data_IF_151958596120
#
_entry.id   IF_151958596120
#
_cell.length_a   1.000
_cell.length_b   1.000
_cell.length_c   1.000
_cell.angle_alpha   90.00
_cell.angle_beta   90.00
_cell.angle_gamma   90.00
#
_symmetry.space_group_name_H-M   'P 1'
#
loop_
_entity.id
_entity.type
_entity.pdbx_description
1 polymer ?
#
# COMPACT_ATOMS: atom_id res chain seq x y z
N UNK A 1 32.43 -16.92 15.77
CA UNK A 1 32.12 -16.81 14.52
C UNK A 1 32.37 -15.44 13.87
N UNK A 2 32.46 -15.97 12.47
CA UNK A 2 32.74 -14.36 11.64
C UNK A 2 31.54 -13.89 11.24
N UNK A 3 30.88 -13.00 11.70
CA UNK A 3 29.46 -12.27 11.06
C UNK A 3 30.22 -11.56 9.95
N UNK A 4 30.10 -12.01 8.50
CA UNK A 4 30.43 -11.73 7.40
C UNK A 4 29.48 -10.61 6.98
N UNK A 5 30.09 -9.08 7.36
CA UNK A 5 29.28 -8.01 7.10
C UNK A 5 28.48 -7.85 5.51
N UNK A 6 27.40 -8.06 4.96
CA UNK A 6 27.13 -7.66 3.88
C UNK A 6 27.42 -6.52 3.09
N UNK A 7 28.22 -6.44 2.08
CA UNK A 7 28.41 -5.73 1.33
C UNK A 7 27.66 -4.38 1.23
N UNK A 8 27.51 -3.20 0.92
CA UNK A 8 26.92 -2.20 1.01
C UNK A 8 25.46 -2.26 -0.25
N UNK A 9 25.12 -2.88 -0.85
CA UNK A 9 24.68 -3.17 -2.19
C UNK A 9 23.87 -4.03 -1.86
N UNK A 10 24.30 -5.43 -1.20
CA UNK A 10 23.42 -6.40 -0.55
C UNK A 10 22.98 -6.00 0.64
N UNK A 11 23.35 -5.46 1.33
CA UNK A 11 22.53 -4.60 2.60
C UNK A 11 21.38 -3.82 2.38
N UNK A 12 21.51 -2.97 1.38
CA UNK A 12 20.34 -2.08 0.90
C UNK A 12 19.58 -3.05 -0.17
N UNK A 13 19.83 -4.22 -1.12
CA UNK A 13 19.13 -5.18 -1.39
C UNK A 13 18.31 -5.56 -0.50
N UNK A 14 18.45 -6.01 0.24
CA UNK A 14 18.32 -6.91 1.22
C UNK A 14 16.88 -5.86 2.87
N UNK A 15 17.45 -4.70 3.14
CA UNK A 15 16.18 -3.54 3.17
C UNK A 15 15.36 -3.41 2.45
N UNK A 16 15.69 -3.45 1.32
CA UNK A 16 14.82 -2.66 -0.04
C UNK A 16 13.66 -4.22 -0.29
N UNK A 17 13.87 -5.17 -0.38
CA UNK A 17 13.24 -6.99 -0.34
C UNK A 17 12.15 -7.00 0.59
N UNK A 18 12.83 -6.44 2.28
CA UNK A 18 12.26 -6.48 3.59
C UNK A 18 10.56 -5.57 3.30
N UNK A 19 11.22 -4.20 2.85
CA UNK A 19 9.97 -2.86 2.61
C UNK A 19 9.39 -3.44 1.83
N UNK A 20 9.53 -3.95 0.81
CA UNK A 20 8.53 -4.44 -0.54
C UNK A 20 7.65 -5.62 0.32
N UNK A 21 7.89 -6.39 1.06
CA UNK A 21 7.16 -7.80 1.99
C UNK A 21 6.12 -6.56 2.97
N UNK A 22 6.74 -5.89 3.73
CA UNK A 22 5.68 -4.80 4.54
C UNK A 22 5.07 -3.91 3.95
N UNK A 23 5.35 -3.72 2.92
CA UNK A 23 4.50 -2.84 1.67
C UNK A 23 3.13 -3.87 1.14
N UNK A 24 3.61 -4.88 1.10
CA UNK A 24 2.41 -5.84 0.45
C UNK A 24 1.84 -6.51 1.26
N UNK A 25 2.64 -6.85 2.61
CA UNK A 25 1.43 -7.08 4.23
C UNK A 25 0.60 -6.30 4.76
N UNK A 26 0.85 -4.80 4.11
CA UNK A 26 0.17 -3.52 4.80
C UNK A 26 -1.15 -3.78 3.69
N UNK A 27 -0.61 -3.79 2.05
CA UNK A 27 -1.76 -3.64 1.31
C UNK A 27 -2.51 -4.91 1.68
N UNK A 28 -2.06 -5.98 1.74
CA UNK A 28 -3.48 -7.13 1.52
C UNK A 28 -4.07 -6.70 3.08
N UNK A 29 -3.96 -6.59 4.21
CA UNK A 29 -4.44 -6.31 5.35
C UNK A 29 -5.71 -5.12 5.13
N UNK A 30 -5.11 -4.20 4.48
CA UNK A 30 -6.54 -3.18 4.15
C UNK A 30 -6.76 -3.24 3.66
N UNK A 31 -6.50 -4.02 2.12
CA UNK A 31 -7.81 -4.73 1.49
C UNK A 31 -8.25 -5.65 2.03
N UNK A 32 -8.39 -6.02 3.15
CA UNK A 32 -9.02 -7.67 4.24
C UNK A 32 -10.09 -6.40 4.81
N UNK A 33 -9.42 -4.89 5.68
CA UNK A 33 -9.97 -4.26 6.72
C UNK A 33 -11.49 -3.51 5.52
N UNK A 34 -11.28 -3.25 3.84
CA UNK A 34 -11.80 -3.05 3.25
C UNK A 34 -13.23 -3.46 2.75
N UNK A 35 -12.86 -4.92 2.54
CA UNK A 35 -13.99 -5.60 2.12
C UNK A 35 -14.98 -6.05 3.37
N UNK A 36 -14.32 -5.93 4.93
CA UNK A 36 -16.06 -6.19 5.88
C UNK A 36 -16.39 -4.83 6.05
N UNK A 37 -15.35 -3.69 6.03
CA UNK A 37 -16.13 -2.21 6.06
C UNK A 37 -17.41 -1.67 5.41
N UNK A 38 -16.70 -2.46 4.06
CA UNK A 38 -17.98 -2.27 2.97
C UNK A 38 -19.05 -3.25 2.59
N UNK A 39 -19.17 -4.21 3.41
CA UNK A 39 -19.91 -5.36 3.37
C UNK A 39 -20.97 -4.56 3.96
N UNK A 40 -22.43 -4.83 3.33
CA UNK A 40 -23.79 -4.98 3.44
C UNK A 40 -23.84 -5.58 4.58
N UNK A 41 -23.49 -6.71 4.77
CA UNK A 41 -24.35 -8.12 5.50
C UNK A 41 -23.69 -8.29 6.90
N UNK A 42 -22.64 -7.39 6.98
CA UNK A 42 -22.57 -6.93 8.66
C UNK A 42 -22.82 -6.01 9.07
N UNK A 43 -22.84 -6.12 10.37
CA UNK A 43 -23.46 -4.79 11.23
C UNK A 43 -21.89 -3.81 11.80
N UNK A 44 -21.93 -2.86 12.35
CA UNK A 44 -20.74 -2.17 12.84
C UNK A 44 -19.97 -2.96 13.56
N UNK A 45 -20.80 -3.59 15.22
CA UNK A 45 -20.57 -4.51 15.97
C UNK A 45 -19.45 -5.56 15.47
N UNK A 46 -20.50 -6.45 14.42
CA UNK A 46 -20.03 -7.57 13.99
C UNK A 46 -18.06 -7.14 13.01
N UNK A 47 -18.56 -5.93 12.16
CA UNK A 47 -17.21 -5.22 11.39
C UNK A 47 -15.72 -5.29 12.78
N UNK A 48 -16.35 -4.33 13.31
CA UNK A 48 -15.46 -4.37 14.68
C UNK A 48 -14.68 -5.58 15.25
N UNK A 49 -15.55 -6.47 15.80
CA UNK A 49 -14.97 -7.88 15.87
C UNK A 49 -14.27 -8.15 14.63
N UNK A 50 -14.42 -8.40 13.92
CA UNK A 50 -13.45 -9.17 12.70
C UNK A 50 -12.71 -8.41 12.35
N UNK A 51 -12.96 -7.06 12.54
CA UNK A 51 -11.46 -5.81 12.00
C UNK A 51 -10.27 -6.40 13.41
N UNK A 52 -10.64 -6.30 14.82
CA UNK A 52 -9.81 -6.15 15.85
C UNK A 52 -8.32 -6.88 15.04
N UNK A 53 -8.51 -8.32 14.76
CA UNK A 53 -7.54 -9.03 15.00
C UNK A 53 -6.39 -8.84 13.70
N UNK A 54 -7.27 -8.21 12.80
CA UNK A 54 -6.38 -7.58 11.40
C UNK A 54 -5.60 -6.36 11.90
N UNK A 55 -6.13 -5.00 12.96
CA UNK A 55 -5.75 -4.09 13.27
C UNK A 55 -4.87 -3.98 14.11
N UNK A 56 -4.56 -5.63 14.71
CA UNK A 56 -3.48 -5.70 15.85
C UNK A 56 -2.40 -6.03 15.41
N UNK A 57 -2.63 -6.77 13.67
CA UNK A 57 -1.09 -7.09 12.90
C UNK A 57 -0.70 -5.82 12.22
N UNK A 58 -1.60 -5.17 11.78
CA UNK A 58 -1.39 -3.62 10.75
C UNK A 58 -0.71 -2.50 11.86
N UNK A 59 -0.91 -2.72 13.20
CA UNK A 59 -0.26 -2.00 14.01
C UNK A 59 0.89 -2.11 14.47
N UNK A 60 1.86 -3.60 14.07
CA UNK A 60 3.07 -3.17 13.76
C UNK A 60 4.20 -2.69 13.13
N UNK A 61 3.40 -2.87 11.69
CA UNK A 61 3.89 -2.20 10.27
C UNK A 61 3.56 -1.08 10.34
N UNK A 62 2.18 -0.73 10.32
CA UNK A 62 1.68 0.51 10.05
C UNK A 62 0.65 1.26 11.52
N UNK A 63 1.40 1.44 12.35
CA UNK A 63 0.56 1.86 13.91
C UNK A 63 -0.50 3.49 13.30
N UNK A 64 -0.21 3.99 12.25
CA UNK A 64 -1.38 5.27 12.18
C UNK A 64 -2.38 4.79 11.67
N UNK A 65 -2.27 4.14 10.75
CA UNK A 65 -3.79 3.45 9.58
C UNK A 65 -4.52 2.86 10.54
N UNK A 66 -3.80 2.07 11.47
CA UNK A 66 -4.70 1.21 12.69
C UNK A 66 -4.72 1.44 13.44
N UNK A 67 -4.72 3.18 14.24
CA UNK A 67 -5.10 3.85 14.78
C UNK A 67 -6.30 4.75 14.31
N UNK A 68 -5.95 5.38 13.13
CA UNK A 68 -6.83 5.93 12.20
C UNK A 68 -8.87 5.12 11.87
N UNK A 69 -8.24 3.81 11.70
CA UNK A 69 -9.39 2.83 11.23
C UNK A 69 -10.05 2.67 12.64
N UNK A 70 -9.39 2.35 13.85
CA UNK A 70 -10.02 2.09 15.50
C UNK A 70 -11.10 3.32 15.54
N UNK A 71 -10.43 4.57 15.20
CA UNK A 71 -11.23 5.84 15.75
C UNK A 71 -12.38 5.58 14.88
N UNK A 72 -12.36 5.55 13.25
CA UNK A 72 -13.87 5.55 12.24
C UNK A 72 -14.50 4.39 12.82
N UNK A 73 -14.29 3.27 13.42
CA UNK A 73 -15.33 2.22 13.60
C UNK A 73 -15.74 2.16 14.91
N UNK A 74 -14.93 2.93 15.80
CA UNK A 74 -15.23 3.27 17.09
C UNK A 74 -16.55 4.31 17.14
N UNK A 75 -16.95 5.01 15.99
CA UNK A 75 -17.87 6.05 15.71
C UNK A 75 -19.33 5.53 16.20
N UNK A 76 -18.83 4.05 15.77
CA UNK A 76 -20.50 3.25 15.55
C UNK A 76 -21.40 3.44 13.82
N UNK A 77 -20.74 4.33 13.58
CA UNK A 77 -21.72 4.78 12.15
C UNK A 77 -21.61 3.84 10.52
N UNK A 78 -22.37 3.29 10.56
CA UNK A 78 -21.75 2.31 9.49
C UNK A 78 -21.80 3.18 7.73
N UNK A 79 -22.37 4.17 7.95
CA UNK A 79 -22.52 5.07 6.89
C UNK A 79 -21.07 6.02 6.70
N UNK A 80 -20.73 6.46 7.96
CA UNK A 80 -19.51 6.95 7.85
C UNK A 80 -18.05 6.32 7.77
N UNK A 81 -18.13 4.55 8.22
CA UNK A 81 -16.94 3.44 7.95
C UNK A 81 -17.09 3.43 6.25
N UNK A 82 -17.93 3.07 5.68
CA UNK A 82 -18.67 3.35 4.07
C UNK A 82 -17.69 4.16 3.12
N UNK A 83 -18.51 5.14 3.65
CA UNK A 83 -17.48 6.82 3.30
C UNK A 83 -16.20 7.31 3.18
N UNK A 84 -15.66 6.42 4.70
CA UNK A 84 -14.07 6.46 4.60
C UNK A 84 -13.44 5.67 4.01
N UNK A 85 -14.03 4.52 3.60
CA UNK A 85 -12.79 3.22 2.99
C UNK A 85 -13.30 4.10 1.21
N UNK A 86 -14.62 4.35 1.02
CA UNK A 86 -14.97 4.47 -0.24
C UNK A 86 -13.32 6.33 -0.61
N UNK A 87 -13.94 6.84 0.37
CA UNK A 87 -12.98 7.55 0.01
C UNK A 87 -11.16 7.36 -0.52
N UNK A 88 -10.54 6.54 0.60
CA UNK A 88 -9.70 6.01 0.90
C UNK A 88 -9.54 5.00 -0.24
N UNK A 89 -10.20 4.49 -0.94
CA UNK A 89 -10.18 3.33 -2.13
C UNK A 89 -10.08 4.66 -3.69
N UNK A 90 -11.16 6.09 -3.40
CA UNK A 90 -10.76 6.55 -4.46
C UNK A 90 -9.35 7.63 -4.93
N UNK A 91 -9.16 7.35 -3.91
CA UNK A 91 -7.51 8.19 -3.48
C UNK A 91 -6.39 7.32 -3.77
N UNK A 92 -6.72 6.13 -3.37
CA UNK A 92 -5.23 5.21 -3.97
C UNK A 92 -5.33 5.04 -5.44
N UNK A 93 -6.84 4.40 -5.96
CA UNK A 93 -6.84 4.82 -7.11
C UNK A 93 -6.22 5.78 -7.96
N UNK A 94 -6.60 7.18 -7.61
CA UNK A 94 -6.02 8.17 -8.23
C UNK A 94 -4.23 8.44 -8.38
N UNK A 95 -4.22 7.90 -6.86
CA UNK A 95 -2.32 8.35 -6.75
C UNK A 95 -1.63 7.02 -7.61
N UNK A 96 -2.13 5.78 -7.97
CA UNK A 96 -1.63 4.42 -8.63
C UNK A 96 -1.92 5.00 -9.71
N UNK A 97 -2.72 5.80 -10.39
CA UNK A 97 -3.22 6.51 -11.60
C UNK A 97 -2.05 6.76 -12.10
N UNK A 98 -1.77 7.97 -11.34
CA UNK A 98 -0.48 9.11 -11.40
C UNK A 98 1.04 8.77 -11.57
N UNK A 99 0.74 7.51 -10.89
CA UNK A 99 2.12 6.71 -10.97
C UNK A 99 2.97 5.85 -12.11
N UNK A 100 1.41 5.05 -12.48
CA UNK A 100 1.28 4.61 -13.88
C UNK A 100 1.53 5.40 -15.05
N UNK A 101 0.96 6.47 -14.89
CA UNK A 101 1.49 7.72 -16.06
C UNK A 101 2.77 8.29 -15.95
N UNK A 102 3.09 8.68 -14.59
CA UNK A 102 4.89 9.14 -14.88
C UNK A 102 5.39 8.15 -14.64
N UNK A 103 5.06 6.77 -14.74
CA UNK A 103 6.07 5.68 -15.11
C UNK A 103 6.30 5.55 -16.66
N UNK A 104 5.08 5.54 -17.20
CA UNK A 104 4.92 5.45 -18.77
C UNK A 104 5.87 6.54 -19.31
N UNK A 105 5.66 7.60 -18.86
CA UNK A 105 6.37 9.85 -19.71
C UNK A 105 7.45 9.58 -19.21
N UNK A 106 8.32 8.51 -18.01
CA UNK A 106 10.00 8.39 -17.80
C UNK A 106 10.36 7.50 -18.69
N UNK A 107 9.28 6.08 -18.92
CA UNK A 107 9.98 5.08 -20.53
C UNK A 107 9.73 5.72 -21.23
N UNK A 108 9.22 6.76 -22.19
CA UNK A 108 8.93 7.23 -23.26
C UNK A 108 10.36 8.16 -23.21
N UNK A 109 10.51 8.91 -22.21
CA UNK A 109 11.76 9.76 -22.41
C UNK A 109 13.02 8.95 -22.55
N UNK A 110 13.09 7.77 -22.17
CA UNK A 110 14.41 7.03 -22.06
C UNK A 110 14.50 6.39 -23.27
N UNK A 111 13.75 5.88 -23.65
CA UNK A 111 13.45 5.17 -25.15
C UNK A 111 13.48 6.31 -26.50
N UNK A 112 13.27 7.56 -26.24
CA UNK A 112 13.01 8.67 -27.08
C UNK A 112 15.33 9.21 -26.76
N UNK A 113 15.43 8.92 -26.15
CA UNK A 113 16.99 9.11 -25.95
C UNK A 113 17.78 7.96 -26.27
N UNK A 114 17.49 6.60 -26.15
CA UNK A 114 17.92 5.48 -26.94
C UNK A 114 17.72 5.94 -28.45
N UNK A 115 16.71 6.27 -28.80
CA UNK A 115 16.58 6.46 -30.35
C UNK A 115 17.41 7.34 -30.83
N UNK A 116 17.91 8.53 -29.91
CA UNK A 116 18.78 9.49 -30.71
C UNK A 116 20.30 9.42 -30.41
N UNK A 117 20.61 8.33 -29.93
CA UNK A 117 22.00 7.38 -29.73
C UNK A 117 22.19 6.39 -30.81
N UNK A 118 21.24 5.88 -31.61
CA UNK A 118 22.11 5.10 -32.21
C UNK A 118 22.47 5.64 -33.94
N UNK A 119 24.03 5.08 -33.95
CA UNK A 119 24.67 5.76 -34.89
C UNK A 119 23.90 5.75 -36.19
N UNK A 120 24.00 6.51 -36.91
CA UNK A 120 23.37 6.77 -38.33
C UNK A 120 24.82 5.99 -39.21
N UNK A 121 24.44 5.10 -39.43
CA UNK A 121 25.89 4.42 -39.84
C UNK A 121 25.46 4.41 -41.71
N UNK A 122 26.32 5.95 -42.02
CA UNK A 122 26.95 6.36 -43.85
C UNK A 122 27.54 5.30 -44.07
#
# INVERSE_FOLDING_TARGET
MHQESLNPEEDLSYQLRKQEQEIHGNLFMLNQLFNLCCSAALTVDEIRQKAEPILIKLQKSNPIVAKEIREILGCGDQTKVQAYFEQEKEQLIHTLSTEIQQHKGINRSINKEKTNHQPTDS
#
